data_IF_302108576590
#
_entry.id   IF_302108576590
#
_cell.length_a   1.000
_cell.length_b   1.000
_cell.length_c   1.000
_cell.angle_alpha   90.00
_cell.angle_beta   90.00
_cell.angle_gamma   90.00
#
_symmetry.space_group_name_H-M   'P 1'
#
loop_
_entity.id
_entity.type
_entity.pdbx_description
1 polymer ?
#
# COMPACT_ATOMS: atom_id res chain seq x y z
N UNK A 1 -56.60 -61.19 7.52
CA UNK A 1 -55.53 -61.47 6.79
C UNK A 1 -54.85 -59.31 6.36
N UNK A 2 -54.28 -59.03 7.38
CA UNK A 2 -53.72 -57.31 6.98
C UNK A 2 -52.77 -57.40 6.53
N UNK A 3 -52.29 -56.90 4.91
CA UNK A 3 -51.33 -56.56 4.70
C UNK A 3 -50.94 -55.10 4.96
N UNK A 4 -49.87 -55.01 5.42
CA UNK A 4 -48.98 -53.48 5.57
C UNK A 4 -48.58 -52.85 4.66
N UNK A 5 -48.91 -52.19 4.18
CA UNK A 5 -48.38 -51.39 3.05
C UNK A 5 -47.43 -50.37 3.78
N UNK A 6 -46.27 -50.30 4.02
CA UNK A 6 -45.22 -49.13 4.46
C UNK A 6 -44.92 -48.00 3.36
N UNK A 7 -45.50 -46.95 3.63
CA UNK A 7 -45.33 -46.33 2.40
C UNK A 7 -43.92 -45.31 2.92
N UNK A 8 -42.49 -45.65 2.09
CA UNK A 8 -41.19 -45.15 2.47
C UNK A 8 -41.29 -43.64 2.10
N UNK A 9 -41.81 -43.01 2.96
CA UNK A 9 -41.50 -41.42 2.44
C UNK A 9 -39.72 -41.25 2.93
N UNK A 10 -39.50 -41.05 1.68
CA UNK A 10 -37.87 -40.53 1.25
C UNK A 10 -37.83 -39.15 1.79
N UNK A 11 -37.14 -39.03 2.41
CA UNK A 11 -36.75 -37.29 3.43
C UNK A 11 -35.72 -36.73 2.87
N UNK A 12 -35.49 -36.71 1.32
CA UNK A 12 -34.89 -35.79 0.49
C UNK A 12 -34.58 -34.49 1.25
N UNK A 13 -33.85 -34.91 2.19
CA UNK A 13 -33.16 -33.55 2.67
C UNK A 13 -31.92 -33.16 1.57
N UNK A 14 -32.09 -31.84 1.03
CA UNK A 14 -31.64 -31.05 0.28
C UNK A 14 -31.02 -30.26 0.91
N UNK A 15 -29.31 -30.66 1.06
CA UNK A 15 -28.31 -29.80 1.48
C UNK A 15 -28.48 -29.19 0.14
N UNK A 16 -29.39 -27.77 0.99
CA UNK A 16 -29.10 -26.00 0.22
C UNK A 16 -27.47 -25.97 1.23
N UNK A 17 -26.51 -26.07 0.27
CA UNK A 17 -25.37 -25.97 1.01
C UNK A 17 -25.53 -24.15 0.15
N UNK A 18 -25.91 -23.62 1.54
CA UNK A 18 -25.70 -21.93 1.16
C UNK A 18 -23.86 -21.41 1.14
N UNK A 19 -23.41 -21.60 -0.12
CA UNK A 19 -22.18 -21.18 -0.31
C UNK A 19 -22.72 -19.45 0.08
N UNK A 20 -22.08 -19.24 1.04
CA UNK A 20 -22.04 -18.02 1.98
C UNK A 20 -21.02 -17.45 0.87
N UNK A 21 -21.41 -17.07 -0.73
CA UNK A 21 -20.40 -16.29 -0.60
C UNK A 21 -19.88 -15.10 -0.24
N UNK A 22 -18.87 -15.32 0.19
CA UNK A 22 -18.53 -14.32 1.53
C UNK A 22 -18.93 -12.65 0.65
N UNK A 23 -20.10 -12.22 1.23
CA UNK A 23 -20.20 -10.57 0.59
C UNK A 23 -18.58 -9.61 0.39
N UNK A 24 -18.11 -8.96 -0.21
CA UNK A 24 -17.06 -8.57 -0.60
C UNK A 24 -17.32 -7.30 0.51
N UNK A 25 -16.55 -7.43 1.65
CA UNK A 25 -16.51 -6.25 2.85
C UNK A 25 -15.80 -5.18 1.86
N UNK A 26 -16.87 -3.83 1.47
CA UNK A 26 -16.58 -2.83 1.79
C UNK A 26 -16.73 -1.63 2.13
N UNK A 27 -15.32 -1.14 2.30
CA UNK A 27 -15.16 -0.42 3.51
C UNK A 27 -14.89 0.94 2.60
N UNK A 28 -14.73 1.91 3.29
CA UNK A 28 -14.58 3.77 2.52
C UNK A 28 -13.31 3.83 2.87
N UNK A 29 -12.59 3.45 2.13
CA UNK A 29 -11.06 3.50 1.85
C UNK A 29 -10.32 4.32 1.15
N UNK A 30 -8.60 4.78 0.82
CA UNK A 30 -7.97 4.97 -0.06
C UNK A 30 -6.96 4.85 0.13
N UNK A 31 -5.90 4.95 -1.29
CA UNK A 31 -4.67 4.36 -1.19
C UNK A 31 -3.82 5.68 -1.78
N UNK A 32 -2.26 5.04 -1.26
CA UNK A 32 -1.55 6.58 -1.70
C UNK A 32 -0.31 6.00 -1.77
N UNK A 33 0.53 6.79 -2.16
CA UNK A 33 1.95 5.98 -2.89
C UNK A 33 3.04 7.69 -1.91
N UNK A 34 4.43 7.16 -1.51
CA UNK A 34 4.90 8.06 -1.18
C UNK A 34 6.16 7.45 -1.26
N UNK A 35 7.75 8.35 -0.90
CA UNK A 35 8.42 8.27 -0.24
C UNK A 35 9.37 8.39 0.95
N UNK A 36 10.42 7.91 1.36
CA UNK A 36 10.89 8.53 2.49
C UNK A 36 12.17 9.81 2.43
N UNK A 37 12.65 9.85 1.20
CA UNK A 37 13.40 10.49 0.86
C UNK A 37 13.43 11.13 -0.51
N UNK A 38 13.16 10.02 -1.61
CA UNK A 38 13.33 10.03 -3.15
C UNK A 38 12.21 10.99 -3.52
N UNK A 39 12.40 11.58 -4.51
CA UNK A 39 11.45 11.97 -5.90
C UNK A 39 11.19 11.22 -6.36
N UNK A 40 9.68 11.16 -6.93
CA UNK A 40 8.76 9.71 -7.67
C UNK A 40 7.63 9.87 -7.81
N UNK A 41 7.35 9.07 -9.14
CA UNK A 41 6.06 8.97 -9.69
C UNK A 41 5.73 7.71 -9.61
N UNK A 42 3.95 8.23 -9.51
CA UNK A 42 3.23 6.58 -8.83
C UNK A 42 2.72 6.51 -10.63
N UNK A 43 3.47 5.51 -11.23
CA UNK A 43 2.91 5.24 -13.31
C UNK A 43 1.74 4.48 -13.48
N UNK A 44 1.37 3.28 -12.18
CA UNK A 44 0.30 2.59 -12.02
C UNK A 44 -0.09 1.81 -11.28
N UNK A 45 -1.66 2.04 -10.80
CA UNK A 45 -1.95 0.78 -9.34
C UNK A 45 -2.92 0.53 -10.27
N UNK A 46 -2.73 -1.20 -9.42
CA UNK A 46 -4.04 -2.04 -9.56
C UNK A 46 -3.97 -2.80 -8.66
N UNK A 47 -5.33 -3.24 -7.94
CA UNK A 47 -6.00 -3.24 -6.91
C UNK A 47 -6.65 -4.69 -7.59
N UNK A 48 -6.87 -6.23 -7.16
CA UNK A 48 -6.97 -7.24 -7.24
C UNK A 48 -8.27 -7.95 -5.84
N UNK A 49 -9.06 -8.54 -6.36
CA UNK A 49 -10.09 -9.16 -4.95
C UNK A 49 -10.39 -10.40 -5.87
N UNK A 50 -9.64 -11.61 -5.46
CA UNK A 50 -10.49 -13.27 -5.79
C UNK A 50 -9.59 -13.12 -7.50
N UNK A 51 -8.23 -12.68 -7.76
CA UNK A 51 -7.52 -12.80 -8.91
C UNK A 51 -8.14 -12.04 -10.30
N UNK A 52 -9.53 -11.26 -9.52
CA UNK A 52 -9.94 -9.84 -10.38
C UNK A 52 -9.90 -8.69 -10.15
N UNK A 53 -9.22 -8.07 -11.25
CA UNK A 53 -9.02 -6.58 -11.19
C UNK A 53 -10.60 -5.74 -10.72
N UNK A 54 -10.06 -5.14 -9.48
CA UNK A 54 -11.47 -4.06 -8.75
C UNK A 54 -11.14 -2.54 -8.87
N UNK A 55 -9.88 -2.57 -8.99
CA UNK A 55 -9.69 -1.04 -9.59
C UNK A 55 -8.48 -1.05 -10.56
N UNK A 56 -7.99 -0.30 -11.62
CA UNK A 56 -6.94 0.25 -12.39
C UNK A 56 -6.87 1.31 -12.21
N UNK A 57 -5.67 2.24 -12.21
CA UNK A 57 -6.19 3.55 -12.55
C UNK A 57 -4.76 3.96 -13.01
N UNK A 58 -3.79 4.30 -14.68
CA UNK A 58 -3.20 4.18 -15.59
C UNK A 58 -1.90 5.83 -15.05
N UNK A 59 -1.13 5.87 -14.21
CA UNK A 59 -0.46 7.08 -13.89
C UNK A 59 -0.99 7.03 -12.33
N UNK A 60 -0.30 8.42 -11.79
CA UNK A 60 -0.44 9.01 -10.46
C UNK A 60 0.28 10.22 -10.58
N UNK A 61 0.50 11.09 -9.42
CA UNK A 61 1.66 12.19 -9.29
C UNK A 61 2.98 11.91 -9.56
N UNK A 62 3.72 12.99 -9.72
CA UNK A 62 4.78 13.25 -9.23
C UNK A 62 5.24 13.56 -8.45
N UNK A 63 6.20 13.31 -6.95
CA UNK A 63 6.16 14.16 -5.82
C UNK A 63 7.75 14.37 -5.84
N UNK A 64 7.93 15.75 -5.19
CA UNK A 64 9.21 15.80 -4.76
C UNK A 64 9.91 15.08 -3.76
N UNK A 65 11.35 15.38 -3.75
CA UNK A 65 12.28 14.89 -2.25
C UNK A 65 11.75 15.42 -1.54
N UNK A 66 12.42 14.60 -0.01
CA UNK A 66 12.60 15.25 1.12
C UNK A 66 13.34 16.77 1.05
N UNK A 67 12.76 17.70 2.29
CA UNK A 67 13.81 18.54 2.46
C UNK A 67 15.07 18.54 2.12
N UNK A 68 16.34 19.37 2.21
CA UNK A 68 17.47 19.39 2.31
C UNK A 68 18.01 18.40 3.65
N UNK A 69 17.48 19.60 4.76
CA UNK A 69 17.21 19.35 6.14
C UNK A 69 17.41 18.21 6.64
N UNK A 70 15.81 17.73 6.44
CA UNK A 70 15.78 16.08 6.49
C UNK A 70 16.84 15.41 5.70
N UNK A 71 17.50 14.98 5.29
CA UNK A 71 18.23 13.87 4.09
C UNK A 71 19.66 14.59 5.30
N UNK A 72 20.31 15.48 5.46
CA UNK A 72 21.35 16.17 6.38
C UNK A 72 20.79 15.42 7.63
N UNK A 73 19.85 15.77 8.20
CA UNK A 73 19.64 15.37 9.56
C UNK A 73 19.68 13.93 9.72
N UNK A 74 19.51 13.35 8.83
CA UNK A 74 18.71 11.82 8.64
C UNK A 74 17.19 11.11 9.02
N UNK A 75 16.50 12.72 9.08
CA UNK A 75 15.32 12.20 9.27
C UNK A 75 14.29 11.64 8.09
N UNK A 76 14.14 10.28 8.42
CA UNK A 76 13.76 9.52 7.59
C UNK A 76 12.37 9.35 7.90
N UNK A 77 11.17 9.42 7.25
CA UNK A 77 9.95 9.16 7.60
C UNK A 77 8.85 9.19 5.94
N UNK A 78 7.72 8.00 5.84
CA UNK A 78 7.30 7.69 5.09
C UNK A 78 5.80 9.55 4.42
N UNK A 79 6.52 9.87 3.93
CA UNK A 79 6.18 11.29 2.87
C UNK A 79 5.25 11.22 1.50
N UNK A 80 4.62 12.11 1.37
CA UNK A 80 4.22 12.32 0.01
C UNK A 80 2.56 11.68 0.36
N UNK A 81 1.82 11.73 -0.57
CA UNK A 81 0.40 11.24 -0.36
C UNK A 81 -0.53 11.33 -1.37
N UNK A 82 0.18 11.58 -2.44
CA UNK A 82 -0.97 11.23 -3.66
C UNK A 82 -1.75 10.26 -3.96
N UNK A 83 -3.00 10.12 -3.75
CA UNK A 83 -3.49 8.82 -3.87
C UNK A 83 -5.20 9.62 -4.10
N UNK A 84 -6.00 8.54 -4.72
CA UNK A 84 -7.66 8.16 -4.81
C UNK A 84 -8.63 7.92 -3.64
N UNK A 85 -9.50 7.95 -3.37
CA UNK A 85 -10.24 7.40 -3.14
C UNK A 85 -10.83 6.59 -3.38
N UNK A 86 -11.34 5.62 -3.08
CA UNK A 86 -11.67 4.07 -3.80
C UNK A 86 -12.95 3.60 -3.26
N UNK A 87 -14.20 4.63 -3.13
CA UNK A 87 -15.27 4.68 -2.90
C UNK A 87 -16.03 3.80 -3.51
N UNK A 88 -16.58 2.83 -2.69
CA UNK A 88 -17.33 1.46 -3.38
C UNK A 88 -16.71 0.52 -4.09
N UNK A 89 -15.34 0.55 -4.06
CA UNK A 89 -14.59 -0.53 -3.98
C UNK A 89 -14.27 -1.33 -3.00
N UNK A 90 -14.33 -2.75 -3.39
CA UNK A 90 -13.95 -3.77 -2.33
C UNK A 90 -12.75 -3.56 -1.62
N UNK A 91 -12.31 -4.05 -0.51
CA UNK A 91 -11.12 -4.30 -0.36
C UNK A 91 -10.25 -5.23 -0.76
N UNK A 92 -9.04 -4.49 -1.36
CA UNK A 92 -8.53 -5.95 -1.86
C UNK A 92 -7.66 -6.76 -1.29
N UNK A 93 -7.31 -7.75 -2.00
CA UNK A 93 -6.50 -9.04 -1.34
C UNK A 93 -5.13 -9.41 -1.96
N UNK A 94 -4.76 -8.33 -2.94
CA UNK A 94 -3.21 -8.19 -4.08
C UNK A 94 -3.71 -6.57 -4.15
N UNK A 95 -2.00 -6.30 -4.28
CA UNK A 95 -1.90 -4.93 -4.96
C UNK A 95 -0.29 -4.90 -5.83
N UNK A 96 -1.28 -4.26 -7.21
CA UNK A 96 0.27 -4.39 -8.05
C UNK A 96 0.73 -2.78 -7.88
N UNK A 97 1.38 -1.90 -7.95
CA UNK A 97 2.18 -0.72 -8.13
C UNK A 97 2.85 -0.59 -8.97
N UNK A 98 3.28 0.39 -9.94
CA UNK A 98 4.49 0.46 -10.61
C UNK A 98 4.73 1.69 -10.11
N UNK A 99 6.46 2.41 -9.66
CA UNK A 99 6.61 3.64 -9.57
C UNK A 99 8.13 3.81 -10.22
N UNK A 100 8.42 5.01 -10.31
CA UNK A 100 9.99 5.61 -10.35
C UNK A 100 10.69 6.17 -9.67
N UNK A 101 11.57 5.72 -8.90
CA UNK A 101 12.40 6.28 -8.03
C UNK A 101 13.68 6.94 -9.06
N UNK A 102 13.62 8.65 -8.70
CA UNK A 102 14.17 9.52 -9.67
C UNK A 102 15.57 9.36 -8.67
N UNK A 103 16.20 8.76 -7.28
CA UNK A 103 17.21 8.01 -7.07
C UNK A 103 18.00 7.15 -7.62
N UNK A 104 17.08 6.21 -8.07
CA UNK A 104 17.87 5.18 -8.32
C UNK A 104 17.87 5.17 -9.89
N UNK A 105 17.25 6.01 -10.62
CA UNK A 105 16.76 6.49 -12.06
C UNK A 105 16.18 5.35 -12.80
N UNK A 106 15.47 4.35 -12.19
CA UNK A 106 14.82 3.08 -12.47
C UNK A 106 12.89 3.14 -11.62
N UNK A 107 12.44 1.93 -12.59
CA UNK A 107 11.15 1.62 -12.30
C UNK A 107 11.39 0.51 -11.49
N UNK A 108 10.14 0.41 -10.71
CA UNK A 108 9.97 -0.50 -9.82
C UNK A 108 8.83 -1.01 -9.63
N UNK A 109 8.03 -2.71 -9.19
CA UNK A 109 6.79 -2.84 -9.74
C UNK A 109 6.87 -3.59 -8.21
N UNK A 110 6.09 -2.92 -7.49
CA UNK A 110 5.46 -3.50 -5.85
C UNK A 110 4.51 -4.43 -6.40
N UNK A 111 4.58 -5.74 -5.90
CA UNK A 111 3.61 -6.64 -6.26
C UNK A 111 4.02 -7.33 -4.95
N UNK A 112 2.11 -7.11 -4.01
CA UNK A 112 2.00 -8.14 -2.96
C UNK A 112 0.83 -8.59 -2.55
N UNK A 113 0.20 -9.62 -1.62
CA UNK A 113 -0.32 -9.98 -1.40
C UNK A 113 -0.89 -9.40 0.13
N UNK A 114 -1.98 -8.67 -0.06
CA UNK A 114 -2.82 -8.40 1.36
C UNK A 114 -3.18 -9.31 2.42
N UNK A 115 -3.22 -8.98 4.18
CA UNK A 115 -3.84 -10.02 4.43
C UNK A 115 -4.92 -10.10 4.26
N UNK A 116 -5.51 -11.46 4.88
CA UNK A 116 -7.25 -11.66 4.22
C UNK A 116 -7.97 -10.57 5.56
N UNK A 117 -7.57 -10.59 6.75
CA UNK A 117 -7.88 -9.64 8.08
C UNK A 117 -7.97 -8.52 7.56
N UNK A 118 -7.23 -7.60 6.56
CA UNK A 118 -7.28 -6.36 6.30
C UNK A 118 -8.80 -5.68 6.08
N UNK A 119 -10.38 -6.19 5.63
CA UNK A 119 -11.48 -5.89 5.65
C UNK A 119 -11.04 -5.21 7.12
N UNK A 120 -11.38 -6.58 8.31
CA UNK A 120 -11.56 -6.32 9.49
C UNK A 120 -10.75 -4.92 9.96
N UNK A 121 -9.85 -4.83 10.00
CA UNK A 121 -8.66 -4.13 10.63
C UNK A 121 -8.79 -2.55 10.02
N UNK A 122 -9.64 -2.63 8.76
CA UNK A 122 -9.90 -1.14 7.96
C UNK A 122 -11.21 -0.59 9.15
N UNK A 123 -11.82 -2.03 9.33
CA UNK A 123 -13.13 -1.28 10.14
C UNK A 123 -13.04 -1.03 11.42
N UNK A 124 -11.86 -1.28 11.95
CA UNK A 124 -11.65 -1.34 13.25
C UNK A 124 -11.73 0.34 13.71
N UNK A 125 -12.82 0.90 14.47
CA UNK A 125 -12.60 2.03 14.83
C UNK A 125 -11.80 2.31 16.32
N UNK A 126 -11.09 3.33 16.39
CA UNK A 126 -10.38 4.01 17.84
C UNK A 126 -10.92 4.72 18.40
N UNK A 127 -11.02 5.55 19.29
CA UNK A 127 -11.54 7.04 19.82
C UNK A 127 -9.85 7.65 20.22
N UNK A 128 -9.74 8.38 19.59
CA UNK A 128 -8.71 8.84 19.57
C UNK A 128 -8.58 11.15 19.91
N UNK A 129 -8.25 11.65 20.43
CA UNK A 129 -8.42 12.71 21.00
C UNK A 129 -9.95 13.16 21.10
N UNK A 130 -10.86 12.46 21.41
CA UNK A 130 -12.47 12.66 21.68
C UNK A 130 -13.02 12.38 20.45
N UNK A 131 -12.55 11.91 19.30
CA UNK A 131 -13.36 11.38 18.12
C UNK A 131 -12.80 10.11 17.91
N UNK A 132 -13.68 9.81 16.87
CA UNK A 132 -13.77 8.45 16.67
C UNK A 132 -13.22 8.48 14.85
N UNK A 133 -11.97 7.32 15.13
CA UNK A 133 -11.13 7.34 13.50
C UNK A 133 -10.76 6.11 13.58
N UNK A 134 -10.63 5.45 12.48
CA UNK A 134 -9.85 4.03 12.11
C UNK A 134 -8.68 4.44 10.86
N UNK A 135 -7.99 2.97 10.62
CA UNK A 135 -7.06 2.79 9.62
C UNK A 135 -7.82 2.33 8.25
N UNK A 136 -7.44 3.57 8.02
CA UNK A 136 -8.64 3.70 5.86
C UNK A 136 -7.33 3.30 5.17
N UNK A 137 -6.18 3.88 4.80
CA UNK A 137 -5.06 4.47 3.97
C UNK A 137 -4.35 3.66 3.89
N UNK A 138 -4.51 2.77 2.59
CA UNK A 138 -3.27 1.67 2.48
C UNK A 138 -2.12 2.85 1.32
N UNK A 139 -1.39 2.25 2.08
CA UNK A 139 -0.41 3.40 1.71
C UNK A 139 1.03 2.54 1.28
N UNK A 140 1.91 3.06 0.34
CA UNK A 140 2.67 2.36 -0.55
C UNK A 140 3.80 3.23 -0.34
N UNK A 141 4.87 3.00 0.38
CA UNK A 141 6.52 3.52 0.49
C UNK A 141 7.30 2.33 -0.76
N UNK A 142 7.86 3.82 -1.75
CA UNK A 142 9.42 2.91 -2.13
C UNK A 142 10.36 4.00 -1.84
N UNK A 143 11.44 3.36 -1.19
CA UNK A 143 12.88 3.92 -1.21
C UNK A 143 13.87 3.73 -1.95
N UNK A 144 15.30 4.31 -1.72
CA UNK A 144 16.33 3.81 -3.15
C UNK A 144 16.88 2.70 -2.54
N UNK A 145 17.12 2.17 -3.70
CA UNK A 145 17.44 0.48 -4.00
C UNK A 145 16.03 -0.18 -3.73
N UNK A 146 15.21 0.31 -4.33
CA UNK A 146 13.78 -0.53 -4.36
C UNK A 146 13.31 -0.81 -2.99
N UNK A 147 13.73 -0.74 -1.78
CA UNK A 147 12.95 -1.08 -0.56
C UNK A 147 11.34 -0.42 -0.69
N UNK A 148 10.77 -1.36 -0.46
CA UNK A 148 9.15 -0.75 0.06
C UNK A 148 8.77 -1.46 1.17
N UNK A 149 7.28 -0.51 1.40
CA UNK A 149 6.72 -0.78 2.66
C UNK A 149 5.17 -0.81 2.37
N UNK A 150 4.21 -1.80 2.46
CA UNK A 150 2.73 -1.30 2.76
C UNK A 150 2.33 -1.43 3.68
N UNK A 151 1.99 -0.23 4.12
CA UNK A 151 1.26 0.12 5.45
C UNK A 151 -0.04 0.36 5.33
N UNK A 152 -0.60 0.52 6.68
CA UNK A 152 -2.16 0.57 6.92
C UNK A 152 -2.45 1.72 7.59
N UNK A 153 -2.75 3.05 7.36
CA UNK A 153 -1.95 3.79 7.94
C UNK A 153 -3.73 4.64 8.36
N UNK A 154 -3.92 5.57 9.82
CA UNK A 154 -5.27 6.53 9.88
C UNK A 154 -5.28 7.14 9.02
N UNK A 155 -6.91 7.50 8.84
CA UNK A 155 -7.24 9.33 8.03
C UNK A 155 -6.65 10.20 8.69
N UNK A 156 -6.43 11.02 7.91
CA UNK A 156 -5.71 12.41 8.51
C UNK A 156 -4.36 12.19 9.65
N UNK A 157 -3.92 11.15 9.50
CA UNK A 157 -2.62 10.62 10.21
C UNK A 157 -3.43 10.22 12.06
N UNK A 158 -4.52 10.15 12.46
CA UNK A 158 -4.66 10.23 13.70
C UNK A 158 -4.60 8.86 14.05
N UNK A 159 -5.12 8.19 13.76
CA UNK A 159 -4.82 6.45 14.50
C UNK A 159 -2.87 6.00 14.28
N UNK A 160 -2.71 5.66 15.05
CA UNK A 160 -1.07 5.44 14.99
C UNK A 160 -0.82 4.64 16.06
N UNK A 161 0.27 3.81 16.05
CA UNK A 161 1.39 3.40 14.72
C UNK A 161 0.62 2.91 13.38
N UNK A 162 1.20 3.45 12.14
CA UNK A 162 1.27 2.72 11.09
C UNK A 162 1.45 1.25 11.20
N UNK A 163 0.33 0.56 10.99
CA UNK A 163 0.47 -0.66 10.17
C UNK A 163 1.39 -1.19 9.19
N UNK A 164 2.52 -2.03 9.42
CA UNK A 164 3.07 -2.79 8.47
C UNK A 164 2.64 -3.87 8.06
N UNK A 165 1.59 -3.50 7.01
CA UNK A 165 0.93 -4.79 5.73
C UNK A 165 2.38 -6.23 5.20
N UNK A 166 3.01 -5.29 4.95
CA UNK A 166 4.40 -6.05 4.06
C UNK A 166 5.37 -4.63 3.77
N UNK A 167 6.76 -5.71 3.43
CA UNK A 167 7.97 -5.32 3.02
C UNK A 167 9.00 -5.97 2.10
N UNK A 168 9.37 -5.43 1.54
CA UNK A 168 10.33 -6.31 0.54
C UNK A 168 11.29 -5.03 -0.49
N UNK A 169 12.02 -6.34 -1.12
CA UNK A 169 12.67 -5.01 -2.77
C UNK A 169 11.42 -5.40 -3.80
N UNK A 170 11.41 -4.27 -4.36
CA UNK A 170 10.65 -3.88 -5.80
C UNK A 170 11.35 -4.65 -6.48
N UNK A 171 10.15 -5.10 -7.59
CA UNK A 171 11.02 -5.68 -8.77
C UNK A 171 11.66 -5.03 -9.76
N UNK A 172 12.39 -4.43 -10.24
CA UNK A 172 13.13 -3.32 -11.03
C UNK A 172 12.04 -3.95 -12.78
N UNK A 173 11.74 -2.92 -13.26
CA UNK A 173 10.95 -3.12 -14.44
C UNK A 173 11.78 -2.71 -15.43
N UNK A 174 12.42 -4.11 -16.71
CA UNK A 174 13.29 -2.95 -17.77
C UNK A 174 12.26 -3.32 -19.11
N UNK A 175 11.28 -3.77 -18.78
CA UNK A 175 10.52 -3.61 -19.83
C UNK A 175 10.19 -2.58 -20.43
N UNK A 176 9.55 -2.52 -21.69
CA UNK A 176 9.45 -1.24 -22.10
C UNK A 176 8.04 -0.52 -22.13
N UNK A 177 7.43 0.39 -21.11
CA UNK A 177 6.36 0.85 -21.11
C UNK A 177 5.57 1.95 -21.98
N UNK A 178 6.73 2.85 -22.05
CA UNK A 178 6.68 3.96 -22.93
C UNK A 178 7.59 3.92 -24.45
N UNK A 179 8.72 4.58 -24.56
CA UNK A 179 9.36 4.13 -25.79
C UNK A 179 10.67 3.55 -25.14
N UNK A 180 10.81 2.31 -26.14
CA UNK A 180 11.93 1.64 -25.87
C UNK A 180 13.49 2.23 -26.10
N UNK A 181 13.28 3.34 -26.46
CA UNK A 181 14.67 4.41 -27.64
C UNK A 181 14.95 6.13 -26.13
N UNK A 182 13.67 5.71 -25.42
CA UNK A 182 14.22 6.80 -24.27
C UNK A 182 14.31 6.23 -22.96
N UNK A 183 15.72 6.61 -22.32
CA UNK A 183 16.14 6.33 -20.66
C UNK A 183 15.00 6.60 -19.86
N UNK A 184 14.91 6.00 -18.61
CA UNK A 184 14.15 5.98 -17.96
C UNK A 184 13.84 8.14 -17.22
N UNK A 185 15.36 7.81 -17.18
CA UNK A 185 15.75 9.49 -16.72
C UNK A 185 15.08 10.40 -17.40
N UNK A 186 15.18 10.44 -18.89
CA UNK A 186 14.70 11.26 -20.14
C UNK A 186 13.12 11.08 -19.38
N UNK A 187 12.49 10.61 -19.45
CA UNK A 187 11.30 10.28 -19.70
C UNK A 187 10.04 10.95 -18.47
N UNK A 188 11.35 10.97 -17.33
CA UNK A 188 11.08 11.49 -16.24
C UNK A 188 11.79 12.91 -16.19
N UNK A 189 12.33 13.31 -16.83
CA UNK A 189 13.48 14.62 -16.26
C UNK A 189 14.07 14.51 -15.12
N UNK A 190 14.59 13.31 -14.88
CA UNK A 190 15.42 12.92 -13.84
C UNK A 190 17.02 13.97 -13.73
N UNK A 191 17.23 14.50 -14.55
CA UNK A 191 18.09 15.39 -14.93
C UNK A 191 18.38 16.15 -13.53
N UNK A 192 17.16 16.96 -14.04
CA UNK A 192 16.98 18.27 -12.26
C UNK A 192 17.03 18.04 -11.11
N UNK A 193 16.78 16.63 -10.82
CA UNK A 193 16.60 16.50 -9.79
C UNK A 193 18.42 15.55 -9.14
N UNK A 194 19.09 15.26 -10.03
CA UNK A 194 20.77 15.20 -10.14
C UNK A 194 21.04 16.58 -9.72
N UNK A 195 20.69 17.64 -10.71
CA UNK A 195 21.38 18.98 -10.35
C UNK A 195 21.50 19.36 -9.12
N UNK A 196 20.05 19.55 -8.54
CA UNK A 196 19.04 19.47 -7.07
C UNK A 196 20.08 19.00 -6.01
N UNK A 197 19.96 17.42 -5.60
CA UNK A 197 20.53 16.51 -5.07
C UNK A 197 21.58 15.99 -5.03
N UNK A 198 22.15 16.07 -6.34
CA UNK A 198 23.04 14.74 -6.81
C UNK A 198 24.55 15.10 -5.86
N UNK A 199 25.17 16.49 -5.70
CA UNK A 199 26.05 16.60 -4.52
C UNK A 199 25.23 16.76 -2.89
N UNK A 200 24.31 16.75 -3.05
CA UNK A 200 24.31 16.40 -1.07
C UNK A 200 24.02 15.03 -1.03
N UNK A 201 23.59 14.15 -1.79
CA UNK A 201 23.62 12.58 -1.79
C UNK A 201 24.94 11.94 -1.53
N UNK A 202 25.96 12.84 -2.26
CA UNK A 202 27.43 12.26 -2.45
C UNK A 202 28.19 12.58 -0.57
N UNK A 203 27.98 13.84 -0.78
CA UNK A 203 28.30 14.56 0.90
C UNK A 203 27.32 14.25 2.13
N UNK A 204 26.21 13.31 1.98
CA UNK A 204 24.94 12.50 2.94
C UNK A 204 24.75 11.13 2.24
N UNK A 205 25.30 10.31 2.28
CA UNK A 205 25.35 8.79 1.68
C UNK A 205 23.79 8.44 2.37
N UNK A 206 23.15 7.72 1.65
CA UNK A 206 21.78 7.15 2.13
C UNK A 206 21.82 5.84 2.17
N UNK A 207 20.72 5.32 3.36
CA UNK A 207 20.48 3.76 2.90
C UNK A 207 20.21 2.79 2.06
N UNK A 208 20.39 1.86 1.09
CA UNK A 208 19.97 1.41 0.02
C UNK A 208 19.09 -0.13 0.85
N UNK A 209 18.26 -0.41 -0.32
CA UNK A 209 17.53 -1.55 -0.24
C UNK A 209 17.16 -1.98 0.98
N UNK A 210 17.16 -3.18 1.44
CA UNK A 210 16.85 -3.25 3.03
C UNK A 210 17.46 -2.75 4.41
N UNK A 211 18.86 -1.87 4.18
CA UNK A 211 19.26 -1.28 4.58
C UNK A 211 18.02 -0.38 5.90
N UNK A 212 17.17 -0.01 5.01
CA UNK A 212 16.05 0.90 5.15
C UNK A 212 15.22 0.82 6.51
N UNK A 213 15.09 -1.34 6.73
CA UNK A 213 14.32 -1.90 6.94
C UNK A 213 14.30 -1.45 9.02
N UNK A 214 15.25 -1.50 9.64
CA UNK A 214 15.58 -1.41 10.80
C UNK A 214 15.40 0.59 10.93
N UNK A 215 15.57 1.11 10.16
CA UNK A 215 15.19 2.75 10.62
C UNK A 215 13.88 2.94 10.15
N UNK A 216 12.77 2.45 9.45
CA UNK A 216 11.26 2.50 9.67
C UNK A 216 10.86 1.65 10.31
N UNK A 217 11.43 0.90 10.74
CA UNK A 217 10.45 -0.01 12.39
C UNK A 217 11.41 0.49 13.01
N UNK A 218 12.78 1.43 13.52
CA UNK A 218 12.59 2.60 14.88
C UNK A 218 12.00 3.69 14.63
N UNK A 219 11.75 4.21 12.83
CA UNK A 219 10.22 5.33 12.94
C UNK A 219 8.94 4.83 13.62
N UNK A 220 8.57 3.51 13.28
CA UNK A 220 7.45 3.67 13.17
C UNK A 220 6.94 3.35 15.23
N UNK A 221 8.51 2.49 16.02
CA UNK A 221 8.53 2.54 17.34
C UNK A 221 8.36 3.51 17.98
N UNK A 222 8.33 4.80 17.34
CA UNK A 222 8.67 6.11 17.63
C UNK A 222 6.85 6.77 18.17
N UNK A 223 6.58 6.71 16.76
CA UNK A 223 4.66 6.73 16.99
C UNK A 223 3.72 6.65 17.84
N UNK A 224 3.44 8.26 18.02
CA UNK A 224 2.46 7.67 19.25
C UNK A 224 1.39 6.71 19.52
N UNK A 225 0.76 5.93 20.53
CA UNK A 225 -0.21 4.87 20.63
C UNK A 225 -1.12 5.61 20.35
N UNK A 226 -1.97 5.57 19.62
CA UNK A 226 -3.27 6.30 19.89
C UNK A 226 -4.34 5.08 19.04
N UNK A 227 -4.45 3.86 19.48
CA UNK A 227 -4.85 2.61 19.13
C UNK A 227 -5.23 1.94 20.46
N UNK A 228 -5.12 2.92 21.52
CA UNK A 228 -5.13 1.72 22.80
C UNK A 228 -6.84 1.33 22.87
N UNK A 229 -7.55 1.99 22.64
CA UNK A 229 -8.81 2.41 22.62
C UNK A 229 -9.78 2.18 21.48
N UNK A 230 -9.99 0.55 21.30
CA UNK A 230 -10.77 -0.18 20.19
C UNK A 230 -12.29 0.32 20.58
N UNK A 231 -13.35 0.82 19.44
CA UNK A 231 -14.41 1.01 19.63
C UNK A 231 -15.01 -0.31 19.71
N UNK A 232 -16.25 -0.74 20.44
CA UNK A 232 -16.61 -1.85 20.08
C UNK A 232 -18.05 -1.60 19.03
#
# INVERSE_FOLDING_TARGET
MLKYLFLLFGFCMSLMACSTGNAAIRANWSYGSGSNIDSFCTTKVTFYLHGKTVFSYPGGGCNAGAPYKDIIEKKYYWSGGGGLPTDGVPVPDKAEIEMVSFHDRKRYRIKVDLPADLPQQMQQQYQVRGKIDQRNWLYFGLAPGGYYEVLLKGDKLRVKPDLLLARGIAKEMTDDWYDKKVSVAEQYGIEDFDKEYGELFKQHPIPRGMEWAPIMDAYRARQPKTDQYPVQ
#
